data_IF_751760314099
#
_entry.id   IF_751760314099
#
_cell.length_a   1.000
_cell.length_b   1.000
_cell.length_c   1.000
_cell.angle_alpha   90.00
_cell.angle_beta   90.00
_cell.angle_gamma   90.00
#
_symmetry.space_group_name_H-M   'P 1'
#
loop_
_entity.id
_entity.type
_entity.pdbx_description
1 polymer ?
#
# COMPACT_ATOMS: atom_id res chain seq x y z
N UNK A 1 -5.62 -5.94 27.32
CA UNK A 1 -6.70 -7.01 26.92
C UNK A 1 -5.43 -8.11 26.09
N UNK A 2 -5.30 -9.33 26.77
CA UNK A 2 -4.29 -9.63 25.83
C UNK A 2 -4.44 -10.14 23.97
N UNK A 3 -3.85 -9.50 23.34
CA UNK A 3 -3.91 -10.08 21.65
C UNK A 3 -3.75 -11.51 21.93
N UNK A 4 -4.11 -11.83 20.80
CA UNK A 4 -4.40 -13.38 20.51
C UNK A 4 -2.53 -13.97 19.67
N UNK A 5 -2.21 -14.59 19.95
CA UNK A 5 -1.15 -14.55 19.28
C UNK A 5 -0.97 -15.63 18.09
N UNK A 6 -1.91 -14.92 17.05
CA UNK A 6 -1.94 -15.44 15.68
C UNK A 6 -1.37 -14.62 14.58
N UNK A 7 0.04 -14.95 15.01
CA UNK A 7 1.24 -14.21 13.83
C UNK A 7 1.16 -13.35 12.81
N UNK A 8 0.13 -14.00 11.83
CA UNK A 8 0.22 -13.59 10.44
C UNK A 8 0.08 -12.46 9.85
N UNK A 9 -0.72 -11.48 10.78
CA UNK A 9 -1.49 -10.07 10.24
C UNK A 9 -0.35 -9.05 9.50
N UNK A 10 0.51 -9.38 10.07
CA UNK A 10 1.73 -8.17 10.63
C UNK A 10 1.16 -7.02 10.83
N UNK A 11 1.55 -5.77 11.04
CA UNK A 11 1.01 -4.34 11.77
C UNK A 11 0.19 -3.95 11.56
N UNK A 12 -0.86 -4.47 10.29
CA UNK A 12 -2.59 -3.85 9.89
C UNK A 12 -3.08 -4.79 10.09
N UNK A 13 -3.65 -4.46 11.32
CA UNK A 13 -5.13 -5.53 11.96
C UNK A 13 -6.42 -4.37 11.92
N UNK A 14 -6.92 -4.42 10.33
CA UNK A 14 -8.36 -3.87 9.94
C UNK A 14 -9.28 -3.77 11.16
N UNK A 15 -9.51 -4.85 11.90
CA UNK A 15 -10.49 -5.19 12.75
C UNK A 15 -9.98 -4.90 14.09
N UNK A 16 -8.91 -4.64 14.45
CA UNK A 16 -7.95 -3.55 15.84
C UNK A 16 -8.65 -2.51 15.46
N UNK A 17 -7.98 -1.81 13.99
CA UNK A 17 -8.89 -0.06 13.79
C UNK A 17 -9.99 0.12 14.25
N UNK A 18 -10.91 -1.29 14.10
CA UNK A 18 -12.25 -0.50 14.28
C UNK A 18 -13.14 -0.08 12.67
N UNK A 19 -13.92 -0.86 11.89
CA UNK A 19 -14.61 -0.49 11.07
C UNK A 19 -15.04 1.04 11.37
N UNK A 20 -15.52 1.11 12.86
CA UNK A 20 -16.71 2.14 13.02
C UNK A 20 -15.55 3.25 13.17
N UNK A 21 -14.06 3.61 12.43
CA UNK A 21 -13.39 4.78 12.40
C UNK A 21 -13.16 5.71 11.59
N UNK A 22 -13.82 5.29 10.39
CA UNK A 22 -13.77 6.00 9.02
C UNK A 22 -12.64 5.30 8.20
N UNK A 23 -11.79 4.22 8.89
CA UNK A 23 -11.27 3.84 8.31
C UNK A 23 -10.96 3.39 6.82
N UNK A 24 -11.98 2.65 6.61
CA UNK A 24 -12.68 2.55 5.18
C UNK A 24 -12.60 3.16 4.12
N UNK A 25 -13.36 4.73 4.39
CA UNK A 25 -13.60 5.99 3.77
C UNK A 25 -12.34 6.25 3.76
N UNK A 26 -11.28 6.00 4.58
CA UNK A 26 -10.04 6.67 4.05
C UNK A 26 -9.51 5.93 3.58
N UNK A 27 -9.31 4.86 3.22
CA UNK A 27 -8.49 3.54 2.54
C UNK A 27 -9.39 4.45 0.82
N UNK A 28 -10.68 4.10 0.45
CA UNK A 28 -10.93 4.19 -0.15
C UNK A 28 -11.06 6.40 -1.25
N UNK A 29 -10.69 6.64 -0.04
CA UNK A 29 -10.48 8.06 -0.42
C UNK A 29 -8.78 8.18 -0.69
N UNK A 30 -8.29 7.33 -0.08
CA UNK A 30 -6.59 6.97 -0.76
C UNK A 30 -6.80 6.65 -1.86
N UNK A 31 -7.63 5.73 -2.03
CA UNK A 31 -7.07 5.22 -3.06
C UNK A 31 -8.20 5.67 -4.84
N UNK A 32 -9.19 6.45 -4.57
CA UNK A 32 -9.82 7.47 -5.62
C UNK A 32 -9.06 8.71 -6.16
N UNK A 33 -8.22 9.16 -5.05
CA UNK A 33 -7.49 10.69 -5.53
C UNK A 33 -6.22 10.55 -5.80
N UNK A 34 -5.61 9.04 -5.72
CA UNK A 34 -4.34 9.12 -6.57
C UNK A 34 -4.74 7.81 -7.65
N UNK A 35 -6.17 7.56 -8.20
CA UNK A 35 -6.18 6.51 -9.02
C UNK A 35 -5.99 6.35 -10.52
N UNK A 36 -6.13 7.71 -10.92
CA UNK A 36 -5.59 8.16 -12.33
C UNK A 36 -4.31 8.34 -12.35
N UNK A 37 -3.59 9.06 -11.36
CA UNK A 37 -2.46 9.25 -11.24
C UNK A 37 -1.43 7.53 -11.35
N UNK A 38 -1.86 6.89 -10.72
CA UNK A 38 -1.53 5.54 -10.24
C UNK A 38 -1.63 4.63 -10.93
N UNK A 39 -2.50 4.33 -12.21
CA UNK A 39 -2.86 3.84 -13.12
C UNK A 39 -1.69 4.38 -14.45
N UNK A 40 -1.97 5.74 -14.51
CA UNK A 40 -0.05 6.32 -15.48
C UNK A 40 0.74 5.57 -14.80
N UNK A 41 1.26 5.94 -13.47
CA UNK A 41 2.18 5.22 -12.51
C UNK A 41 2.11 3.57 -13.07
N UNK A 42 1.41 2.95 -12.96
CA UNK A 42 1.38 0.74 -13.05
C UNK A 42 1.78 0.88 -14.85
N UNK A 43 0.77 1.96 -15.56
CA UNK A 43 1.55 1.50 -17.39
C UNK A 43 2.50 1.66 -17.54
N UNK A 44 3.22 2.98 -16.97
CA UNK A 44 4.77 2.89 -16.79
C UNK A 44 5.62 1.81 -16.27
N UNK A 45 5.35 1.30 -15.30
CA UNK A 45 5.68 0.07 -14.73
C UNK A 45 5.54 -1.00 -15.09
N UNK A 46 4.71 -1.01 -16.65
CA UNK A 46 5.07 -2.86 -17.46
C UNK A 46 3.69 -3.16 -17.44
N UNK A 47 2.53 -2.82 -17.00
CA UNK A 47 0.78 -2.96 -16.83
C UNK A 47 0.66 -2.78 -18.17
N UNK A 48 0.05 -3.83 -18.85
CA UNK A 48 -0.36 -3.83 -20.28
C UNK A 48 -1.83 -4.66 -20.33
N UNK A 49 -2.82 -4.54 -21.03
CA UNK A 49 -4.08 -5.09 -21.65
C UNK A 49 -3.51 -6.59 -22.02
N UNK A 50 -4.48 -7.62 -21.96
CA UNK A 50 -4.09 -9.18 -22.01
C UNK A 50 -3.47 -9.97 -20.97
N UNK A 51 -3.17 -9.02 -19.91
CA UNK A 51 -2.09 -9.85 -18.92
C UNK A 51 -3.20 -10.35 -17.81
N UNK A 52 -2.23 -11.52 -17.13
CA UNK A 52 -3.01 -12.21 -16.10
C UNK A 52 -2.33 -11.25 -14.62
N UNK A 53 -2.94 -10.79 -13.79
CA UNK A 53 -2.94 -9.56 -13.06
C UNK A 53 -3.22 -9.68 -11.78
N UNK A 54 -2.27 -9.82 -10.87
CA UNK A 54 -2.58 -10.18 -9.43
C UNK A 54 -2.80 -8.70 -8.50
N UNK A 55 -3.69 -8.18 -8.34
CA UNK A 55 -3.90 -6.83 -6.96
C UNK A 55 -3.64 -7.37 -5.90
N UNK A 56 -2.40 -7.77 -5.21
CA UNK A 56 -2.12 -8.24 -3.54
C UNK A 56 -2.32 -7.26 -2.69
N UNK A 57 -3.07 -7.84 -1.96
CA UNK A 57 -3.92 -6.63 -0.34
C UNK A 57 -4.44 -5.56 -0.87
N UNK A 58 -5.48 -6.21 -1.75
CA UNK A 58 -6.16 -5.30 -2.80
C UNK A 58 -6.90 -4.48 -1.96
N UNK A 59 -7.43 -4.41 -0.48
CA UNK A 59 -8.42 -3.36 0.21
C UNK A 59 -9.60 -3.68 -0.23
N UNK A 60 -10.27 -2.38 -0.06
CA UNK A 60 -11.54 -2.19 -1.12
C UNK A 60 -11.67 -2.17 -1.93
N UNK A 61 -10.51 -2.57 -3.30
CA UNK A 61 -10.78 -2.93 -4.45
C UNK A 61 -10.77 -1.44 -5.35
N UNK A 62 -10.30 -0.71 -4.81
CA UNK A 62 -10.77 0.57 -5.70
C UNK A 62 -10.20 1.06 -6.86
N UNK A 63 -8.50 -0.04 -6.80
CA UNK A 63 -7.27 0.52 -7.72
C UNK A 63 -7.30 -1.42 -8.38
N UNK A 64 -8.25 -2.41 -7.82
CA UNK A 64 -8.48 -3.34 -8.55
C UNK A 64 -9.52 -2.94 -9.91
N UNK A 65 -10.68 -2.52 -8.94
CA UNK A 65 -11.53 -2.21 -10.39
C UNK A 65 -10.97 -1.11 -11.28
N UNK A 66 -9.97 0.00 -11.19
CA UNK A 66 -9.56 0.77 -12.23
C UNK A 66 -8.59 0.04 -13.23
N UNK A 67 -7.86 -1.40 -12.77
CA UNK A 67 -7.64 -2.14 -13.46
C UNK A 67 -8.40 -2.58 -14.68
N UNK A 68 -8.75 -3.41 -13.98
CA UNK A 68 -10.09 -4.64 -14.60
C UNK A 68 -11.02 -3.50 -15.48
N UNK A 69 -11.31 -2.01 -15.54
CA UNK A 69 -12.04 -1.15 -16.19
C UNK A 69 -11.13 -0.64 -17.58
N UNK A 70 -9.79 -0.46 -17.41
CA UNK A 70 -9.25 0.01 -17.91
C UNK A 70 -8.10 -1.11 -19.19
N UNK A 71 -8.22 -2.18 -18.59
CA UNK A 71 -7.63 -2.97 -19.37
C UNK A 71 -8.31 -4.65 -19.46
N UNK A 72 -9.46 -4.59 -20.40
CA UNK A 72 -10.83 -4.94 -20.46
C UNK A 72 -10.11 -6.54 -20.90
N UNK A 73 -8.56 -6.73 -21.26
CA UNK A 73 -9.04 -8.38 -21.96
C UNK A 73 -7.88 -8.61 -20.96
N UNK A 74 -7.61 -8.32 -19.41
CA UNK A 74 -6.72 -8.72 -18.74
C UNK A 74 -7.71 -9.78 -18.29
N UNK A 75 -6.78 -10.77 -17.56
CA UNK A 75 -7.53 -11.35 -16.26
C UNK A 75 -7.34 -11.15 -14.62
N UNK A 76 -7.89 -10.26 -13.56
CA UNK A 76 -7.72 -9.27 -12.67
C UNK A 76 -7.85 -10.49 -11.29
N UNK A 77 -7.29 -10.75 -11.11
CA UNK A 77 -7.14 -11.56 -9.61
C UNK A 77 -6.78 -10.31 -8.42
N UNK A 78 -7.88 -10.62 -7.58
CA UNK A 78 -7.73 -9.49 -6.25
C UNK A 78 -7.88 -10.21 -4.52
N UNK A 79 -6.39 -9.95 -4.37
CA UNK A 79 -6.34 -10.95 -2.99
C UNK A 79 -6.02 -10.07 -1.78
N UNK A 80 -6.94 -10.04 -0.66
CA UNK A 80 -6.75 -9.68 0.86
C UNK A 80 -6.95 -10.69 1.92
N UNK A 81 -6.25 -10.81 2.76
CA UNK A 81 -6.43 -11.13 3.94
C UNK A 81 -8.02 -11.15 4.64
N UNK A 82 -8.09 -9.87 4.62
CA UNK A 82 -9.53 -9.53 4.96
C UNK A 82 -10.85 -9.62 4.54
N UNK A 83 -11.43 -10.31 5.02
CA UNK A 83 -12.90 -10.59 4.55
C UNK A 83 -14.13 -10.00 4.51
N UNK A 84 -13.94 -9.11 5.03
CA UNK A 84 -15.03 -7.92 4.86
C UNK A 84 -14.61 -6.60 3.69
N UNK A 85 -13.02 -6.38 4.09
CA UNK A 85 -12.61 -5.48 2.72
C UNK A 85 -13.11 -6.67 1.05
N UNK A 86 -12.73 -7.38 1.44
CA UNK A 86 -13.36 -8.33 0.19
C UNK A 86 -14.46 -8.53 -0.20
N UNK A 87 -15.36 -8.49 0.41
CA UNK A 87 -16.54 -8.50 0.46
C UNK A 87 -17.34 -7.06 -0.46
N UNK A 88 -16.75 -6.11 0.32
CA UNK A 88 -17.21 -4.68 0.21
C UNK A 88 -16.61 -4.21 -1.43
N UNK A 89 -15.25 -5.11 -1.79
CA UNK A 89 -14.24 -4.77 -3.37
C UNK A 89 -15.73 -5.61 -4.03
N UNK A 90 -15.92 -6.58 -3.67
CA UNK A 90 -17.03 -7.42 -4.43
C UNK A 90 -18.36 -6.89 -5.16
N UNK A 91 -18.98 -6.23 -4.11
CA UNK A 91 -20.42 -5.77 -4.12
C UNK A 91 -19.75 -4.51 -4.87
N UNK A 92 -18.76 -3.82 -5.03
CA UNK A 92 -18.63 -2.41 -5.48
C UNK A 92 -18.06 -2.61 -6.58
N UNK A 93 -17.70 -4.28 -7.22
CA UNK A 93 -17.23 -4.39 -8.43
C UNK A 93 -18.44 -4.77 -9.22
N UNK A 94 -19.10 -5.71 -8.51
CA UNK A 94 -20.15 -6.36 -9.01
C UNK A 94 -21.57 -4.71 -9.63
N UNK A 95 -21.40 -3.63 -8.51
CA UNK A 95 -22.09 -2.56 -8.72
C UNK A 95 -22.06 -1.64 -10.13
N UNK A 96 -20.74 -1.89 -10.36
CA UNK A 96 -20.32 -1.48 -11.97
C UNK A 96 -20.25 -2.39 -12.96
N UNK A 97 -20.67 -3.57 -13.02
CA UNK A 97 -20.31 -4.57 -14.12
C UNK A 97 -19.39 -5.44 -14.06
N UNK A 98 -18.34 -5.57 -13.33
CA UNK A 98 -17.18 -6.04 -13.22
C UNK A 98 -17.70 -7.28 -12.63
N UNK A 99 -17.97 -8.17 -13.08
CA UNK A 99 -18.28 -9.46 -12.65
C UNK A 99 -17.16 -10.60 -13.13
N UNK A 100 -16.15 -9.92 -13.66
CA UNK A 100 -14.71 -10.80 -14.54
C UNK A 100 -13.74 -10.86 -13.46
N UNK A 101 -13.72 -10.21 -12.31
CA UNK A 101 -13.01 -10.02 -11.42
C UNK A 101 -12.65 -11.07 -10.33
N UNK A 102 -11.49 -12.00 -10.23
CA UNK A 102 -11.77 -12.62 -9.50
C UNK A 102 -10.86 -12.60 -7.78
N UNK A 103 -11.79 -12.77 -6.76
CA UNK A 103 -12.06 -12.13 -5.46
C UNK A 103 -11.25 -13.51 -5.11
N UNK A 104 -10.11 -13.45 -3.86
CA UNK A 104 -9.26 -14.77 -3.28
C UNK A 104 -9.45 -14.00 -1.56
N UNK A 105 -9.27 -14.64 -0.94
CA UNK A 105 -9.18 -14.58 0.76
C UNK A 105 -7.34 -14.92 0.65
N UNK A 106 -6.74 -14.72 0.97
CA UNK A 106 -5.14 -15.08 1.31
C UNK A 106 -4.28 -14.19 2.21
N UNK A 107 -2.93 -14.86 2.42
CA UNK A 107 -2.38 -14.35 3.15
C UNK A 107 -1.15 -14.49 2.46
N UNK A 108 -0.25 -13.27 1.94
CA UNK A 108 0.33 -13.24 1.60
C UNK A 108 2.14 -13.89 1.75
N UNK A 109 2.13 -14.46 2.80
CA UNK A 109 2.96 -15.85 3.41
C UNK A 109 3.41 -17.01 2.86
N UNK A 110 1.36 -17.21 2.34
CA UNK A 110 0.86 -18.53 2.08
C UNK A 110 -0.08 -18.11 1.15
N UNK A 111 -0.11 -17.32 0.13
CA UNK A 111 -1.59 -17.08 -0.67
C UNK A 111 -1.69 -18.73 -1.37
N UNK A 112 -3.22 -18.87 -1.47
CA UNK A 112 -3.71 -20.22 -2.27
C UNK A 112 -4.02 -19.67 -3.36
N UNK A 113 -2.65 -19.11 -4.36
CA UNK A 113 -2.91 -18.88 -5.58
C UNK A 113 -1.64 -20.33 -5.94
N UNK A 114 -1.77 -20.62 -7.34
CA UNK A 114 -0.84 -21.63 -7.87
C UNK A 114 0.45 -21.02 -8.81
N UNK A 115 1.45 -21.47 -8.98
CA UNK A 115 2.61 -20.81 -8.79
C UNK A 115 2.68 -20.67 -10.43
N UNK A 116 3.45 -20.11 -10.73
CA UNK A 116 3.73 -19.23 -12.30
C UNK A 116 2.01 -18.63 -13.08
N UNK A 117 1.69 -18.22 -12.30
CA UNK A 117 0.24 -17.66 -13.21
C UNK A 117 -0.50 -16.68 -13.32
N UNK A 118 0.68 -15.83 -12.83
CA UNK A 118 0.63 -14.14 -13.17
C UNK A 118 1.73 -13.36 -13.96
N UNK A 119 1.58 -12.59 -14.80
CA UNK A 119 2.44 -11.91 -15.73
C UNK A 119 2.91 -10.46 -14.80
N UNK A 120 2.37 -9.67 -14.01
CA UNK A 120 2.38 -8.67 -13.18
C UNK A 120 1.49 -8.97 -11.91
N UNK A 121 2.01 -8.54 -11.06
CA UNK A 121 1.90 -8.49 -9.63
C UNK A 121 1.87 -7.02 -9.19
N UNK A 122 0.91 -6.46 -8.52
CA UNK A 122 1.08 -4.96 -8.15
C UNK A 122 0.89 -4.91 -6.33
N UNK A 123 1.50 -4.66 -5.58
CA UNK A 123 1.46 -4.63 -3.77
C UNK A 123 1.31 -3.49 -3.86
N UNK A 124 0.46 -2.26 -3.03
CA UNK A 124 0.43 -1.06 -2.72
C UNK A 124 -0.04 -1.17 -1.15
N UNK A 125 1.28 -0.56 -0.92
CA UNK A 125 0.95 0.27 1.34
C UNK A 125 0.62 -1.12 1.36
N UNK A 126 1.49 -2.14 1.03
CA UNK A 126 1.67 -3.66 1.72
C UNK A 126 3.22 -3.64 2.39
N UNK A 127 3.88 -3.40 1.91
CA UNK A 127 5.70 -4.50 2.69
C UNK A 127 5.52 -3.47 3.59
N UNK A 128 4.95 -2.49 4.12
CA UNK A 128 5.28 -1.51 5.16
C UNK A 128 4.81 -1.93 6.45
N UNK A 129 3.81 -2.84 6.50
CA UNK A 129 3.14 -3.80 7.48
C UNK A 129 3.83 -4.97 7.77
N UNK A 130 4.58 -5.28 6.88
CA UNK A 130 4.95 -7.14 6.52
C UNK A 130 6.44 -6.79 7.50
N UNK A 131 6.11 -8.30 9.07
CA UNK A 131 7.31 -8.49 9.14
C UNK A 131 8.55 -9.38 8.90
N UNK A 132 8.02 -9.67 7.95
CA UNK A 132 8.79 -11.20 6.94
C UNK A 132 8.65 -10.37 5.34
N UNK A 133 9.22 -9.52 4.80
CA UNK A 133 9.41 -8.93 4.18
C UNK A 133 9.73 -9.54 2.68
N UNK A 134 11.01 -10.22 3.04
CA UNK A 134 11.59 -11.40 2.17
C UNK A 134 11.01 -12.59 1.97
N UNK A 135 10.12 -13.32 3.27
CA UNK A 135 9.64 -14.11 2.76
C UNK A 135 8.10 -13.78 2.25
N UNK A 136 7.53 -12.64 1.98
CA UNK A 136 6.62 -12.00 0.94
C UNK A 136 7.05 -12.24 -0.37
N UNK A 137 8.36 -11.57 -0.83
CA UNK A 137 8.83 -11.64 -2.05
C UNK A 137 9.07 -13.33 -2.32
N UNK A 138 9.06 -14.26 -1.68
CA UNK A 138 9.63 -15.43 -2.18
C UNK A 138 8.48 -16.00 -2.78
N UNK A 139 7.19 -15.80 -1.97
CA UNK A 139 5.57 -15.97 -2.73
C UNK A 139 5.76 -15.17 -3.43
N UNK A 140 5.80 -14.27 -3.83
CA UNK A 140 5.41 -13.08 -4.86
C UNK A 140 6.14 -13.88 -5.95
N UNK A 141 7.39 -14.21 -6.09
CA UNK A 141 8.48 -14.71 -6.93
C UNK A 141 7.57 -15.69 -7.62
N UNK A 142 7.10 -17.01 -6.60
CA UNK A 142 6.64 -18.36 -6.92
C UNK A 142 5.50 -17.95 -8.03
N UNK A 143 4.48 -17.16 -7.45
CA UNK A 143 3.56 -16.87 -8.10
C UNK A 143 3.56 -16.24 -9.54
N UNK A 144 4.72 -15.10 -10.07
CA UNK A 144 5.10 -15.14 -11.20
C UNK A 144 5.13 -15.64 -12.43
N UNK A 145 4.77 -15.81 -13.41
CA UNK A 145 5.65 -16.49 -14.39
C UNK A 145 6.91 -16.20 -14.98
N UNK A 146 7.67 -16.85 -15.70
CA UNK A 146 8.90 -16.80 -15.98
C UNK A 146 8.70 -15.48 -16.73
N UNK A 147 9.86 -14.45 -16.97
CA UNK A 147 9.39 -12.91 -16.94
C UNK A 147 8.72 -12.11 -16.91
N UNK A 148 7.30 -12.55 -15.89
CA UNK A 148 6.66 -12.21 -14.62
C UNK A 148 7.20 -10.82 -14.18
N UNK A 149 6.65 -9.39 -13.69
CA UNK A 149 6.60 -8.25 -13.42
C UNK A 149 6.14 -8.67 -11.94
N UNK A 150 6.90 -7.93 -11.15
CA UNK A 150 6.50 -7.42 -9.53
C UNK A 150 7.01 -5.84 -9.71
N UNK A 151 5.58 -5.03 -9.39
CA UNK A 151 5.47 -3.44 -8.89
C UNK A 151 5.17 -3.46 -7.31
N UNK A 152 5.85 -2.75 -6.67
CA UNK A 152 5.58 -2.52 -5.33
C UNK A 152 5.31 -1.06 -4.96
N UNK A 153 4.27 -0.45 -4.61
CA UNK A 153 3.96 1.00 -4.15
C UNK A 153 3.88 0.83 -2.81
N UNK A 154 5.16 1.84 -2.04
CA UNK A 154 5.07 1.92 -0.81
C UNK A 154 5.57 3.40 -0.45
N UNK A 155 5.86 3.45 1.19
CA UNK A 155 6.02 4.99 1.59
C UNK A 155 7.76 4.85 2.09
N UNK A 156 7.93 6.18 2.31
CA UNK A 156 9.17 6.34 3.40
C UNK A 156 8.47 7.50 4.21
N UNK A 157 8.45 7.72 5.39
CA UNK A 157 7.89 8.56 6.32
C UNK A 157 9.01 10.00 6.55
N UNK A 158 10.63 9.48 6.27
CA UNK A 158 11.36 10.71 5.89
C UNK A 158 11.07 11.39 4.43
N UNK A 159 10.10 10.87 3.64
CA UNK A 159 9.89 11.90 2.78
C UNK A 159 8.06 12.95 2.88
N UNK A 160 7.91 12.63 3.93
CA UNK A 160 6.77 13.40 4.30
C UNK A 160 7.04 15.05 4.91
N UNK A 161 6.73 15.82 4.25
CA UNK A 161 7.22 17.00 4.87
C UNK A 161 5.78 18.08 4.31
N UNK A 162 6.09 19.14 5.51
CA UNK A 162 4.77 20.07 5.81
C UNK A 162 5.63 21.34 5.67
N UNK A 163 4.80 22.61 5.22
CA UNK A 163 5.43 24.19 5.03
C UNK A 163 4.60 24.76 5.42
N UNK A 164 4.11 25.81 6.69
CA UNK A 164 5.35 25.57 7.41
C UNK A 164 5.51 24.48 8.24
N UNK A 165 6.41 23.46 9.09
CA UNK A 165 6.57 22.20 9.44
C UNK A 165 6.04 22.73 10.90
N UNK A 166 4.76 21.54 11.58
CA UNK A 166 3.70 21.95 12.70
C UNK A 166 5.25 21.37 13.76
N UNK A 167 5.41 22.20 14.80
CA UNK A 167 5.71 22.00 16.40
C UNK A 167 5.70 20.79 16.52
N UNK A 168 7.01 19.67 16.46
CA UNK A 168 6.87 18.37 16.95
C UNK A 168 6.36 17.65 15.74
N UNK A 169 6.08 17.89 15.04
CA UNK A 169 6.17 16.85 13.61
C UNK A 169 7.18 15.59 13.47
N UNK A 170 8.02 16.30 13.48
CA UNK A 170 9.22 15.04 13.41
C UNK A 170 8.97 14.21 14.79
N UNK A 171 9.01 14.40 16.08
CA UNK A 171 8.48 13.63 16.99
C UNK A 171 7.54 12.77 17.35
N UNK A 172 6.52 13.12 16.31
CA UNK A 172 5.09 12.59 15.73
C UNK A 172 5.18 11.61 14.62
N UNK A 173 6.01 12.07 13.91
CA UNK A 173 6.67 10.86 12.94
C UNK A 173 7.03 9.50 13.28
N UNK A 174 8.27 9.82 14.01
CA UNK A 174 8.98 9.21 15.03
C UNK A 174 8.56 8.26 15.83
N UNK A 175 7.46 8.55 16.57
CA UNK A 175 7.08 7.86 17.62
C UNK A 175 5.88 6.62 17.02
N UNK A 176 5.17 7.41 15.98
CA UNK A 176 4.16 6.50 15.12
C UNK A 176 4.93 5.13 14.14
N UNK A 177 6.46 6.10 13.80
CA UNK A 177 7.33 4.75 13.61
C UNK A 177 7.77 3.67 14.35
N UNK A 178 8.19 4.18 15.59
CA UNK A 178 8.27 2.96 16.81
C UNK A 178 6.93 2.63 16.77
N UNK A 179 5.81 3.40 16.73
CA UNK A 179 4.84 2.07 17.31
C UNK A 179 4.15 1.12 16.10
N UNK A 180 4.73 1.71 15.14
CA UNK A 180 4.65 0.53 14.18
C UNK A 180 5.60 -0.85 13.80
N UNK A 181 7.13 -0.37 14.29
CA UNK A 181 7.83 -1.37 14.39
C UNK A 181 7.94 -2.37 15.53
N UNK A 182 7.29 -1.83 16.91
CA UNK A 182 6.81 -2.45 17.93
C UNK A 182 5.54 -3.62 17.41
N UNK A 183 5.14 -3.52 16.28
CA UNK A 183 3.96 -4.37 15.66
C UNK A 183 5.03 -5.34 14.01
N UNK A 184 5.69 -4.92 14.28
CA UNK A 184 6.87 -5.65 12.84
C UNK A 184 6.82 -4.92 11.74
N UNK A 185 5.88 -3.97 11.62
CA UNK A 185 6.21 -2.95 10.05
C UNK A 185 7.66 -1.91 10.63
N UNK A 186 7.38 -1.27 9.24
CA UNK A 186 8.44 -0.54 9.01
C UNK A 186 8.07 0.91 8.05
N UNK A 187 7.90 1.52 8.49
CA UNK A 187 7.43 3.44 7.89
C UNK A 187 8.66 3.82 6.57
N UNK A 188 9.67 2.87 6.77
CA UNK A 188 10.71 3.30 5.84
C UNK A 188 10.66 2.59 4.92
N UNK A 189 10.22 1.61 4.62
CA UNK A 189 10.56 0.28 4.03
C UNK A 189 10.90 0.90 2.26
N UNK A 190 10.08 2.34 1.95
CA UNK A 190 10.12 2.44 0.93
C UNK A 190 11.52 2.56 -0.06
N UNK A 191 12.55 3.31 0.59
CA UNK A 191 14.06 2.72 0.44
C UNK A 191 14.76 1.36 0.34
N UNK A 192 14.29 0.62 1.05
CA UNK A 192 14.70 -1.03 1.43
C UNK A 192 14.10 -1.52 0.29
N UNK A 193 13.40 -1.04 -0.69
CA UNK A 193 12.27 -2.45 -1.23
C UNK A 193 13.22 -2.54 -2.75
N UNK A 194 14.10 -1.75 -3.19
CA UNK A 194 14.90 -2.46 -4.39
C UNK A 194 15.62 -3.50 -3.39
N UNK A 195 16.66 -2.84 -2.80
CA UNK A 195 17.48 -4.06 -2.04
C UNK A 195 16.88 -5.15 -1.43
N UNK A 196 16.00 -5.31 -1.28
CA UNK A 196 15.00 -6.65 -0.54
C UNK A 196 14.28 -7.76 -1.93
N UNK A 197 13.91 -6.56 -2.66
CA UNK A 197 13.56 -7.68 -4.00
C UNK A 197 14.76 -8.08 -5.12
N UNK A 198 16.22 -7.85 -4.96
CA UNK A 198 17.60 -8.04 -5.12
C UNK A 198 17.98 -9.45 -4.84
N UNK A 199 18.15 -8.91 -2.97
CA UNK A 199 17.92 -10.58 -1.86
C UNK A 199 17.47 -11.40 -2.60
N UNK A 200 15.71 -11.21 -2.60
CA UNK A 200 14.54 -12.18 -3.35
C UNK A 200 15.09 -12.89 -4.54
N UNK A 201 16.24 -12.37 -5.51
CA UNK A 201 16.48 -13.24 -6.60
C UNK A 201 15.52 -12.59 -7.41
N UNK A 202 15.18 -11.59 -7.35
CA UNK A 202 14.39 -10.56 -8.56
C UNK A 202 15.88 -10.38 -9.83
N UNK A 203 15.52 -9.82 -11.00
CA UNK A 203 16.37 -9.19 -11.48
C UNK A 203 15.86 -7.94 -12.49
N UNK A 204 16.66 -7.22 -12.96
CA UNK A 204 16.27 -5.83 -13.65
C UNK A 204 15.15 -5.05 -12.76
N UNK A 205 16.25 -4.75 -11.03
CA UNK A 205 15.23 -4.32 -10.49
C UNK A 205 15.65 -2.67 -10.14
N UNK A 206 14.03 -1.97 -10.68
CA UNK A 206 14.31 -0.75 -9.87
C UNK A 206 13.58 0.07 -9.48
N UNK A 207 14.03 1.22 -8.46
CA UNK A 207 13.73 1.87 -7.74
C UNK A 207 13.14 3.70 -8.19
N UNK A 208 12.13 3.92 -8.15
CA UNK A 208 11.72 5.50 -8.59
C UNK A 208 11.10 6.14 -7.62
N UNK A 209 11.06 7.41 -7.40
CA UNK A 209 10.33 8.10 -6.18
C UNK A 209 9.50 9.07 -6.97
N UNK A 210 7.77 8.99 -6.74
CA UNK A 210 6.98 10.08 -7.39
C UNK A 210 6.77 10.66 -6.08
N UNK A 211 6.35 12.19 -6.31
CA UNK A 211 5.98 12.72 -5.08
C UNK A 211 4.26 13.14 -5.48
N UNK A 212 3.53 13.64 -4.31
CA UNK A 212 2.16 13.60 -3.99
C UNK A 212 2.18 14.79 -3.55
N UNK A 213 1.48 15.55 -3.81
CA UNK A 213 1.85 17.56 -3.30
C UNK A 213 0.00 17.52 -2.25
N UNK A 214 0.04 18.20 -1.81
CA UNK A 214 -1.36 18.98 -1.14
C UNK A 214 -2.28 20.10 -2.28
N UNK A 215 -0.69 20.06 -3.28
CA UNK A 215 -1.40 21.02 -4.32
C UNK A 215 -2.19 20.58 -5.46
N UNK A 216 -1.81 19.13 -5.63
CA UNK A 216 -2.59 18.02 -6.08
C UNK A 216 -4.11 17.34 -5.68
N UNK A 217 -4.00 17.18 -4.39
CA UNK A 217 -5.07 16.73 -3.53
C UNK A 217 -6.06 17.32 -2.92
N UNK A 218 -5.57 18.45 -3.14
CA UNK A 218 -5.90 19.28 -1.48
C UNK A 218 -5.12 19.05 -0.41
N UNK A 219 -4.97 19.97 0.75
CA UNK A 219 -4.88 19.86 2.25
C UNK A 219 -5.39 19.58 2.86
N UNK A 220 -6.22 19.53 3.17
CA UNK A 220 -7.63 18.34 3.79
C UNK A 220 -7.00 16.92 3.81
N UNK A 221 -7.63 16.54 2.08
CA UNK A 221 -7.28 15.35 1.68
C UNK A 221 -5.67 14.71 2.00
N UNK A 222 -4.90 15.26 1.63
CA UNK A 222 -3.43 15.43 2.49
C UNK A 222 -3.10 14.89 3.35
N UNK A 223 -3.36 15.66 4.34
CA UNK A 223 -3.58 15.16 6.04
C UNK A 223 -3.79 14.04 6.06
N UNK A 224 -5.46 14.37 5.75
CA UNK A 224 -5.89 12.74 5.96
C UNK A 224 -5.36 11.87 5.42
N UNK A 225 -5.03 11.00 4.81
CA UNK A 225 -4.22 10.18 4.02
C UNK A 225 -2.95 10.02 4.78
N UNK A 226 -2.14 11.12 4.82
CA UNK A 226 -0.92 10.93 5.27
C UNK A 226 -0.59 10.85 6.62
N UNK A 227 -1.37 11.37 7.58
CA UNK A 227 -1.44 11.66 9.37
C UNK A 227 -2.50 10.70 9.87
N UNK A 228 -3.51 10.17 9.04
CA UNK A 228 -4.99 9.97 9.83
C UNK A 228 -4.06 8.38 10.15
N UNK A 229 -3.63 7.37 9.51
CA UNK A 229 -3.17 5.98 10.13
C UNK A 229 -1.85 6.39 11.23
N UNK A 230 -1.06 7.14 11.27
CA UNK A 230 -0.37 7.23 12.21
C UNK A 230 -0.28 7.77 13.48
N UNK A 231 -1.78 8.63 13.57
CA UNK A 231 -2.55 9.04 14.85
C UNK A 231 -3.04 7.70 15.39
N UNK A 232 -3.69 6.53 14.59
CA UNK A 232 -4.30 5.51 15.14
C UNK A 232 -3.48 4.41 16.02
N UNK A 233 -1.91 4.58 15.96
CA UNK A 233 -0.69 4.13 16.13
C UNK A 233 -0.78 4.34 17.37
N UNK A 234 -0.77 5.52 17.99
CA UNK A 234 -0.51 6.21 19.00
C UNK A 234 -1.40 6.12 20.24
N UNK A 235 -0.68 5.92 21.57
CA UNK A 235 -1.30 5.73 22.88
C UNK A 235 -1.00 6.60 24.17
N UNK A 236 -1.85 7.04 24.92
CA UNK A 236 -1.14 7.62 26.23
C UNK A 236 -0.64 8.94 25.73
N UNK A 237 0.34 9.21 26.45
CA UNK A 237 1.35 10.61 26.59
C UNK A 237 1.81 10.63 24.79
N UNK A 238 1.77 9.96 24.21
CA UNK A 238 2.59 9.97 23.08
C UNK A 238 1.19 10.47 21.96
N UNK A 239 -0.11 10.07 22.62
CA UNK A 239 -1.20 10.58 21.65
C UNK A 239 -1.71 11.89 21.83
N UNK A 240 -1.11 12.12 23.11
CA UNK A 240 -1.74 13.25 24.11
C UNK A 240 -0.88 14.60 22.95
N UNK A 241 0.44 14.19 23.20
CA UNK A 241 1.65 15.23 22.43
C UNK A 241 1.07 14.96 20.73
N UNK A 242 1.13 14.37 20.16
CA UNK A 242 0.81 14.16 19.11
C UNK A 242 -0.41 15.10 18.76
N UNK A 243 -1.52 15.22 19.43
CA UNK A 243 -2.90 15.71 19.07
C UNK A 243 -2.44 17.28 19.18
N UNK A 244 -1.55 18.12 19.67
CA UNK A 244 -0.91 19.08 19.82
C UNK A 244 -0.47 19.27 18.21
N UNK A 245 -0.05 18.92 17.89
CA UNK A 245 0.71 18.35 16.35
C UNK A 245 -0.05 18.80 15.30
N UNK A 246 -1.06 17.56 15.41
CA UNK A 246 -2.16 17.31 14.25
C UNK A 246 -2.98 18.51 14.56
N UNK A 247 -3.35 19.11 15.38
CA UNK A 247 -4.11 20.81 15.17
C UNK A 247 -3.34 21.63 14.60
N UNK A 248 -2.27 21.59 14.89
CA UNK A 248 -1.22 22.32 14.00
C UNK A 248 -1.03 22.43 12.50
N UNK A 249 -0.81 20.70 12.23
CA UNK A 249 -1.13 20.45 10.87
C UNK A 249 -2.49 20.75 10.02
N UNK A 250 -3.63 20.36 10.49
CA UNK A 250 -5.05 21.00 10.54
C UNK A 250 -4.56 22.21 10.04
N UNK A 251 -4.73 23.35 11.22
CA UNK A 251 -4.45 24.73 10.53
C UNK A 251 -3.62 25.20 9.43
N UNK A 252 -2.66 24.17 8.98
CA UNK A 252 -2.35 24.62 7.38
C UNK A 252 -3.47 24.69 6.13
N UNK A 253 -4.63 23.78 6.87
CA UNK A 253 -5.45 23.51 5.29
C UNK A 253 -6.17 25.45 5.32
N UNK A 254 -6.21 26.16 6.34
CA UNK A 254 -6.75 27.94 6.15
C UNK A 254 -5.45 28.60 6.10
N UNK A 255 -4.05 28.03 6.07
CA UNK A 255 -3.34 29.01 6.42
C UNK A 255 -2.80 29.40 4.78
N UNK A 256 -2.72 30.86 4.17
CA UNK A 256 -2.08 30.65 3.28
C UNK A 256 -0.73 30.67 2.82
N UNK A 257 -0.40 30.15 1.56
CA UNK A 257 0.94 29.57 1.11
C UNK A 257 1.42 27.98 1.62
N UNK A 258 0.44 27.74 2.59
CA UNK A 258 0.85 26.04 2.95
C UNK A 258 1.25 25.41 2.29
N UNK A 259 1.80 24.57 1.63
CA UNK A 259 1.88 23.16 1.02
C UNK A 259 2.31 21.98 1.62
N UNK A 260 2.35 20.66 1.05
CA UNK A 260 2.54 19.29 1.69
C UNK A 260 2.88 18.59 0.27
N UNK A 261 3.89 17.31 0.73
CA UNK A 261 4.57 16.11 -0.13
C UNK A 261 4.90 14.92 0.80
N UNK A 262 4.58 14.29 -0.23
CA UNK A 262 5.16 12.92 0.08
C UNK A 262 5.92 12.31 -1.06
N UNK A 263 6.70 11.11 -0.33
CA UNK A 263 7.46 10.94 -1.25
C UNK A 263 6.67 9.16 -1.59
N UNK A 264 6.76 8.60 -2.56
CA UNK A 264 5.57 7.37 -2.57
C UNK A 264 7.20 6.72 -3.49
N UNK A 265 7.30 5.65 -3.30
CA UNK A 265 8.35 4.28 -3.68
C UNK A 265 8.14 3.30 -4.38
N UNK A 266 8.46 3.85 -5.78
CA UNK A 266 7.73 2.50 -6.48
C UNK A 266 9.26 1.32 -7.18
N UNK A 267 9.08 0.37 -6.65
CA UNK A 267 9.75 -0.64 -6.76
C UNK A 267 9.11 -1.86 -8.34
N UNK A 268 10.21 -2.13 -9.36
CA UNK A 268 9.94 -3.32 -10.10
C UNK A 268 10.91 -4.18 -10.01
N UNK A 269 10.72 -5.58 -10.42
CA UNK A 269 11.67 -5.55 -10.65
C UNK A 269 11.05 -7.13 -11.50
N UNK A 270 11.67 -8.29 -12.50
CA UNK A 270 11.35 -9.44 -13.04
C UNK A 270 11.79 -10.67 -12.56
N UNK A 271 11.32 -11.70 -12.69
CA UNK A 271 11.59 -12.71 -12.18
C UNK A 271 12.52 -13.87 -13.77
N UNK A 272 13.17 -13.89 -13.61
CA UNK A 272 14.50 -14.49 -14.46
C UNK A 272 13.37 -15.42 -15.66
N UNK A 273 13.74 -14.79 -17.33
CA UNK A 273 12.71 -15.98 -17.86
C UNK A 273 14.01 -17.49 -18.05
N UNK A 274 15.43 -16.97 -17.75
CA UNK A 274 16.02 -18.26 -17.94
C UNK A 274 15.88 -19.58 -16.86
N UNK A 275 15.45 -20.77 -17.45
CA UNK A 275 15.20 -22.09 -16.41
C UNK A 275 16.55 -22.47 -15.62
N UNK A 276 17.51 -21.95 -15.86
CA UNK A 276 18.91 -21.79 -14.96
C UNK A 276 19.33 -21.64 -13.46
N UNK A 277 17.96 -21.17 -13.43
CA UNK A 277 18.34 -20.29 -11.93
C UNK A 277 17.42 -21.11 -10.40
N UNK A 278 16.81 -22.23 -10.93
CA UNK A 278 15.39 -22.89 -10.03
C UNK A 278 16.42 -24.01 -9.69
#
# INVERSE_FOLDING_TARGET
MVMSSDSSAGSYDFAALGVESGELERLQLQARRSAELELQLLRRMGLKDGLDVLDLACGPGVITRLIAESHPSSRVTAMDLNEALLEQAKTEAAAVGLNTIHFVRGDVYQPPLPAASFDFIYARLLFQHLDQPIRALDQVRRLLKPGGRLCIMDIDDDWLTLVPEPKGFRAFTQAAGRAQAALGGNRRIGRELGRLMEQSGFVDVHLNVETISSRQLGMRAFLEITLGFKRLLLQGDELEAALTTLAQADALIDTPDAWALVGVFLATGEVSSDASDR
#
